data_IF_469036506003
#
_entry.id   IF_469036506003
#
_cell.length_a   1.000
_cell.length_b   1.000
_cell.length_c   1.000
_cell.angle_alpha   90.00
_cell.angle_beta   90.00
_cell.angle_gamma   90.00
#
_symmetry.space_group_name_H-M   'P 1'
#
loop_
_entity.id
_entity.type
_entity.pdbx_description
1 polymer ?
#
# COMPACT_ATOMS: atom_id res chain seq x y z
N UNK A 1 5.59 -3.71 -18.60
CA UNK A 1 5.34 -4.35 -16.84
C UNK A 1 6.11 -3.50 -16.17
N UNK A 2 7.44 -3.82 -16.41
CA UNK A 2 9.19 -3.39 -15.54
C UNK A 2 8.54 -1.99 -14.63
N UNK A 3 8.14 -1.29 -15.89
CA UNK A 3 8.02 0.50 -15.08
C UNK A 3 6.78 0.38 -14.25
N UNK A 4 5.88 -0.05 -13.95
CA UNK A 4 4.44 -0.08 -13.42
C UNK A 4 4.91 -0.67 -12.02
N UNK A 5 5.75 -1.97 -12.07
CA UNK A 5 6.10 -3.09 -10.73
C UNK A 5 7.22 -2.52 -9.83
N UNK A 6 8.02 -1.59 -10.51
CA UNK A 6 9.00 -0.99 -9.70
C UNK A 6 8.93 0.27 -8.66
N UNK A 7 7.35 0.31 -8.64
CA UNK A 7 6.89 1.29 -7.72
C UNK A 7 6.10 0.65 -7.06
N UNK A 8 5.91 -0.02 -6.43
CA UNK A 8 4.41 -1.18 -5.26
C UNK A 8 4.46 -0.32 -4.01
N UNK A 9 5.73 -0.01 -3.77
CA UNK A 9 5.36 0.39 -2.22
C UNK A 9 4.36 1.40 -2.11
N UNK A 10 3.05 1.36 -1.46
CA UNK A 10 2.01 2.14 -1.70
C UNK A 10 1.66 2.47 -3.29
N UNK A 11 1.83 1.27 -4.28
CA UNK A 11 0.95 1.26 -5.25
C UNK A 11 -0.68 1.20 -5.25
N UNK A 12 -1.16 0.50 -4.49
CA UNK A 12 -2.39 0.16 -3.93
C UNK A 12 -3.38 1.50 -3.42
N UNK A 13 -1.81 1.96 -2.33
CA UNK A 13 -2.62 3.18 -1.71
C UNK A 13 -1.86 4.33 -2.16
N UNK A 14 -1.24 4.49 -3.56
CA UNK A 14 -0.94 5.92 -4.41
C UNK A 14 -2.72 5.70 -5.94
N UNK A 15 -2.69 4.67 -6.41
CA UNK A 15 -3.68 4.41 -6.65
C UNK A 15 -5.20 4.93 -6.88
N UNK A 16 -5.22 4.14 -4.88
CA UNK A 16 -6.40 4.68 -4.24
C UNK A 16 -6.20 6.77 -4.08
N UNK A 17 -5.16 7.00 -4.01
CA UNK A 17 -5.43 8.45 -3.70
C UNK A 17 -5.74 9.19 -5.06
N UNK A 18 -5.13 9.04 -5.83
CA UNK A 18 -5.46 9.30 -7.35
C UNK A 18 -6.61 9.56 -7.47
N UNK A 19 -7.58 7.61 -6.77
CA UNK A 19 -8.80 8.01 -7.33
C UNK A 19 -9.49 8.62 -6.37
N UNK A 20 -9.28 9.02 -5.33
CA UNK A 20 -9.66 10.24 -4.19
C UNK A 20 -9.75 11.77 -5.15
N UNK A 21 -8.22 11.71 -5.16
CA UNK A 21 -7.70 12.97 -6.27
C UNK A 21 -9.18 13.22 -7.19
N UNK A 22 -9.22 12.50 -8.01
CA UNK A 22 -10.41 12.54 -9.23
C UNK A 22 -11.15 12.68 -8.91
N UNK A 23 -11.89 12.23 -8.04
CA UNK A 23 -13.25 12.40 -7.01
C UNK A 23 -13.19 13.84 -6.49
N UNK A 24 -12.34 14.19 -5.72
CA UNK A 24 -12.64 15.88 -5.27
C UNK A 24 -12.46 16.38 -6.24
N UNK A 25 -11.64 16.40 -7.31
CA UNK A 25 -11.69 17.17 -8.52
C UNK A 25 -12.64 16.88 -9.46
N UNK A 26 -13.83 16.09 -9.84
CA UNK A 26 -15.08 16.15 -10.10
C UNK A 26 -16.09 16.54 -9.50
N UNK A 27 -16.26 16.33 -7.88
CA UNK A 27 -17.33 16.82 -7.21
C UNK A 27 -16.84 18.15 -7.32
N UNK A 28 -15.42 19.27 -7.47
CA UNK A 28 -15.52 20.56 -6.98
C UNK A 28 -15.69 21.34 -9.03
N UNK A 29 -15.47 20.39 -9.37
CA UNK A 29 -15.77 20.87 -11.41
C UNK A 29 -17.47 20.86 -11.35
N UNK A 30 -18.24 19.73 -10.68
CA UNK A 30 -19.97 19.35 -10.60
C UNK A 30 -20.49 20.86 -10.05
N UNK A 31 -19.56 20.96 -8.74
CA UNK A 31 -20.08 22.33 -7.44
C UNK A 31 -20.08 23.11 -8.95
N UNK A 32 -18.49 23.93 -8.92
CA UNK A 32 -18.47 25.00 -9.75
C UNK A 32 -19.13 25.42 -10.81
N UNK A 33 -19.45 24.50 -11.75
CA UNK A 33 -19.90 24.75 -12.91
C UNK A 33 -21.89 24.58 -12.53
N UNK A 34 -22.71 24.49 -11.26
CA UNK A 34 -24.28 24.07 -11.20
C UNK A 34 -24.44 22.79 -11.75
N UNK A 35 -23.52 21.94 -11.88
CA UNK A 35 -24.48 20.55 -12.34
C UNK A 35 -25.02 19.79 -11.27
N UNK A 36 -26.33 19.97 -11.34
CA UNK A 36 -27.02 18.54 -10.78
C UNK A 36 -27.46 17.65 -11.73
N UNK A 37 -26.97 16.34 -11.42
CA UNK A 37 -27.36 15.29 -12.30
C UNK A 37 -28.92 14.58 -12.25
N UNK A 38 -29.33 15.25 -10.95
CA UNK A 38 -30.79 14.91 -10.90
C UNK A 38 -31.56 15.79 -11.79
N UNK A 39 -31.20 16.92 -12.30
CA UNK A 39 -31.54 18.63 -13.20
C UNK A 39 -31.20 18.38 -14.29
N UNK A 40 -31.42 18.06 -15.84
CA UNK A 40 -30.90 17.64 -16.95
C UNK A 40 -30.99 19.22 -18.01
N UNK A 41 -31.36 20.26 -17.16
CA UNK A 41 -31.40 21.29 -17.15
C UNK A 41 -30.72 22.00 -16.96
N UNK A 42 -29.59 21.91 -15.89
CA UNK A 42 -28.09 22.17 -15.18
C UNK A 42 -27.22 21.41 -15.97
N UNK A 43 -27.40 20.46 -16.70
CA UNK A 43 -26.21 19.74 -17.90
C UNK A 43 -26.11 20.47 -19.02
N UNK A 44 -27.37 21.28 -19.86
CA UNK A 44 -27.66 21.16 -20.38
C UNK A 44 -27.25 22.69 -20.50
N UNK A 45 -26.80 23.43 -19.99
CA UNK A 45 -26.28 24.74 -19.53
C UNK A 45 -25.03 24.95 -18.93
N UNK A 46 -24.40 23.89 -18.62
CA UNK A 46 -23.01 23.69 -18.21
C UNK A 46 -21.87 23.55 -19.34
N UNK A 47 -20.59 24.61 -19.20
CA UNK A 47 -19.83 24.88 -20.18
C UNK A 47 -19.28 23.50 -20.64
N UNK A 48 -18.88 22.74 -22.21
CA UNK A 48 -18.95 21.74 -22.80
C UNK A 48 -17.66 21.35 -22.07
N UNK A 49 -16.14 22.71 -22.02
CA UNK A 49 -15.30 22.18 -21.29
C UNK A 49 -15.07 22.01 -19.95
N UNK A 50 -15.94 22.33 -18.84
CA UNK A 50 -16.17 21.74 -17.51
C UNK A 50 -16.93 20.31 -17.56
N UNK A 51 -18.00 19.82 -18.93
CA UNK A 51 -18.63 18.58 -18.91
C UNK A 51 -17.41 17.53 -19.53
N UNK A 52 -16.27 18.15 -20.13
CA UNK A 52 -15.20 17.24 -21.10
C UNK A 52 -14.56 16.80 -19.54
N UNK A 53 -14.00 17.39 -19.27
CA UNK A 53 -12.80 17.81 -18.08
C UNK A 53 -13.97 16.67 -16.91
N UNK A 54 -15.02 17.04 -16.26
CA UNK A 54 -15.96 15.99 -15.55
C UNK A 54 -15.38 14.14 -16.30
N UNK A 55 -15.98 13.75 -17.38
CA UNK A 55 -16.16 13.25 -17.74
C UNK A 55 -14.85 12.51 -18.43
N UNK A 56 -13.71 13.08 -18.57
CA UNK A 56 -11.84 12.74 -18.13
C UNK A 56 -11.73 12.12 -16.45
N UNK A 57 -12.52 12.67 -15.76
CA UNK A 57 -12.12 12.24 -14.53
C UNK A 57 -12.97 11.20 -13.82
N UNK A 58 -13.72 11.03 -14.50
CA UNK A 58 -14.73 9.43 -14.61
C UNK A 58 -14.15 8.56 -14.81
N UNK A 59 -13.77 9.10 -16.17
CA UNK A 59 -12.77 7.59 -17.11
C UNK A 59 -11.98 7.23 -15.87
N UNK A 60 -10.88 8.40 -15.80
CA UNK A 60 -9.73 7.91 -15.13
C UNK A 60 -9.69 7.36 -13.86
N UNK A 61 -10.70 7.77 -13.13
CA UNK A 61 -11.30 6.87 -11.98
C UNK A 61 -11.24 5.57 -12.27
N UNK A 62 -12.35 5.00 -13.35
CA UNK A 62 -12.64 3.90 -13.66
C UNK A 62 -11.52 2.72 -14.14
N UNK A 63 -10.73 3.47 -14.64
CA UNK A 63 -9.64 2.86 -15.11
C UNK A 63 -8.34 2.62 -14.17
N UNK A 64 -8.42 3.59 -12.98
CA UNK A 64 -7.56 3.32 -12.01
C UNK A 64 -8.29 1.98 -11.24
N UNK A 65 -9.44 2.16 -11.18
CA UNK A 65 -10.50 1.03 -10.58
C UNK A 65 -10.33 -0.36 -10.71
N UNK A 66 -10.42 -0.25 -12.10
CA UNK A 66 -10.01 -1.18 -12.91
C UNK A 66 -8.53 -1.74 -12.79
N UNK A 67 -7.78 -1.41 -12.79
CA UNK A 67 -5.51 -1.58 -12.16
C UNK A 67 -6.05 -2.13 -10.88
N UNK A 68 -6.93 -1.37 -10.16
CA UNK A 68 -6.41 -2.29 -8.63
C UNK A 68 -7.21 -3.60 -8.77
N UNK A 69 -8.59 -3.95 -9.51
CA UNK A 69 -9.14 -4.99 -9.43
C UNK A 69 -8.64 -6.11 -10.04
N UNK A 70 -7.34 -6.02 -11.27
CA UNK A 70 -6.73 -6.68 -12.25
C UNK A 70 -5.24 -6.98 -11.39
N UNK A 71 -4.90 -5.92 -10.28
CA UNK A 71 -3.71 -6.16 -9.26
C UNK A 71 -4.15 -7.02 -8.28
N UNK A 72 -5.41 -6.72 -7.49
CA UNK A 72 -5.72 -7.84 -6.48
C UNK A 72 -6.01 -9.14 -6.79
N UNK A 73 -6.19 -9.38 -8.39
CA UNK A 73 -6.01 -11.09 -8.92
C UNK A 73 -5.18 -11.52 -9.04
N UNK A 74 -3.96 -10.50 -9.29
CA UNK A 74 -2.27 -10.97 -9.26
C UNK A 74 -1.88 -11.34 -8.49
N UNK A 75 -2.43 -10.76 -7.03
CA UNK A 75 -2.10 -10.70 -6.00
C UNK A 75 -2.80 -12.02 -4.61
N UNK A 76 -3.82 -12.77 -5.60
CA UNK A 76 -4.48 -13.62 -5.33
C UNK A 76 -3.87 -14.53 -5.34
N UNK A 77 -3.68 -14.84 -6.55
CA UNK A 77 -3.01 -15.85 -7.56
C UNK A 77 -1.58 -16.03 -6.56
N UNK A 78 -0.88 -15.15 -6.75
CA UNK A 78 0.27 -15.20 -5.67
C UNK A 78 -0.01 -15.36 -4.54
N UNK A 79 -0.93 -15.46 -3.26
CA UNK A 79 -1.10 -15.96 -2.52
C UNK A 79 -1.38 -17.43 -2.69
N UNK A 80 -2.24 -17.46 -3.25
CA UNK A 80 -2.76 -19.06 -3.45
C UNK A 80 -1.03 -19.87 -3.80
N UNK A 81 -0.60 -19.27 -4.52
CA UNK A 81 1.43 -20.44 -4.70
C UNK A 81 1.63 -20.40 -3.79
N UNK A 82 1.76 -19.21 -2.46
CA UNK A 82 2.70 -18.89 -1.12
C UNK A 82 1.97 -20.09 -0.70
N UNK A 83 0.21 -19.79 -0.21
CA UNK A 83 -0.02 -20.28 0.77
C UNK A 83 -1.34 -21.14 0.59
N UNK A 84 -0.86 -22.42 0.20
CA UNK A 84 -1.96 -22.79 -0.67
C UNK A 84 -3.10 -23.52 0.25
N UNK A 85 -2.66 -23.90 1.56
CA UNK A 85 -3.81 -24.59 2.79
C UNK A 85 -4.21 -23.15 3.26
N UNK A 86 -4.20 -21.72 3.55
CA UNK A 86 -4.30 -21.38 4.53
C UNK A 86 -5.85 -20.37 3.71
N UNK A 87 -6.84 -20.61 4.03
CA UNK A 87 -8.03 -20.05 3.59
C UNK A 87 -8.05 -18.56 4.26
N UNK A 88 -7.82 -18.06 5.23
CA UNK A 88 -7.42 -16.73 5.54
C UNK A 88 -6.79 -16.02 4.70
N UNK A 89 -6.17 -15.91 3.93
CA UNK A 89 -5.71 -15.23 2.30
C UNK A 89 -6.73 -14.07 1.79
N UNK A 90 -7.98 -15.39 1.37
CA UNK A 90 -8.98 -14.78 1.29
C UNK A 90 -10.00 -13.47 1.51
N UNK A 91 -9.40 -13.30 2.96
CA UNK A 91 -10.24 -11.97 3.69
C UNK A 91 -9.01 -10.75 3.99
N UNK A 92 -7.66 -10.67 2.99
CA UNK A 92 -7.23 -9.85 3.38
C UNK A 92 -7.43 -9.17 2.25
N UNK A 93 -7.25 -7.96 2.68
CA UNK A 93 -7.40 -6.28 1.74
C UNK A 93 -6.43 -6.56 0.40
N UNK A 94 -6.39 -5.74 -0.33
CA UNK A 94 -5.72 -5.36 -1.25
C UNK A 94 -3.55 -5.13 -0.77
N UNK A 95 -4.31 -4.21 0.24
CA UNK A 95 -3.38 -3.36 0.78
C UNK A 95 -2.25 -4.64 2.16
N UNK A 96 -3.22 -5.19 2.43
CA UNK A 96 -2.57 -6.84 2.77
C UNK A 96 -1.88 -7.61 2.72
N UNK A 97 -2.68 -8.44 0.73
CA UNK A 97 -1.67 -8.71 -0.32
C UNK A 97 -0.58 -8.50 -0.40
N UNK A 98 -0.56 -7.06 -0.48
CA UNK A 98 0.54 -6.22 -1.12
C UNK A 98 2.17 -6.33 -0.12
N UNK A 99 1.84 -6.38 1.13
CA UNK A 99 2.81 -6.27 2.24
C UNK A 99 3.11 -7.86 1.81
N UNK A 100 2.33 -8.85 1.80
CA UNK A 100 3.07 -9.77 2.04
C UNK A 100 3.69 -10.30 0.57
N UNK A 101 3.23 -9.94 -0.69
CA UNK A 101 4.05 -10.38 -2.29
C UNK A 101 5.49 -9.46 -1.90
N UNK A 102 5.16 -7.88 -1.30
CA UNK A 102 6.60 -7.41 -0.77
C UNK A 102 7.52 -8.03 -0.14
N UNK A 103 7.16 -9.07 0.91
CA UNK A 103 7.47 -9.42 1.75
C UNK A 103 8.88 -10.73 1.00
N UNK A 104 7.73 -11.92 -0.19
CA UNK A 104 8.11 -12.56 -0.35
C UNK A 104 9.16 -12.38 -1.49
N UNK A 105 9.07 -11.16 -2.02
CA UNK A 105 10.25 -10.58 -3.38
C UNK A 105 11.32 -10.13 -2.26
N UNK A 106 10.92 -9.65 -0.95
CA UNK A 106 12.25 -9.08 -0.22
C UNK A 106 13.40 -10.44 -0.13
N UNK A 107 12.27 -11.02 0.98
CA UNK A 107 13.46 -12.31 1.54
C UNK A 107 13.38 -13.21 0.84
N UNK A 108 13.32 -13.39 -0.81
CA UNK A 108 13.32 -14.48 -0.78
C UNK A 108 12.31 -15.55 -0.51
N UNK A 109 11.40 -15.69 0.58
CA UNK A 109 10.26 -16.69 1.15
C UNK A 109 9.38 -16.53 1.96
N UNK A 110 8.54 -17.35 1.37
CA UNK A 110 6.90 -17.50 2.09
C UNK A 110 7.34 -16.91 3.77
N UNK A 111 6.66 -15.43 4.24
CA UNK A 111 6.74 -15.57 5.38
C UNK A 111 5.78 -16.46 6.17
N UNK A 112 6.30 -16.92 7.38
CA UNK A 112 5.19 -18.10 8.28
C UNK A 112 5.49 -17.37 9.37
N UNK A 113 4.18 -18.41 10.50
CA UNK A 113 4.22 -17.65 11.91
C UNK A 113 5.59 -17.62 12.77
N UNK A 114 6.12 -18.57 12.22
CA UNK A 114 7.72 -18.60 13.52
C UNK A 114 8.06 -17.35 12.67
N UNK A 115 7.90 -16.67 11.72
CA UNK A 115 9.01 -15.52 10.71
C UNK A 115 8.13 -14.38 12.22
N UNK A 116 7.20 -14.44 12.72
CA UNK A 116 6.69 -13.22 13.42
C UNK A 116 7.51 -13.35 14.74
N UNK A 117 7.71 -14.63 15.49
CA UNK A 117 8.19 -14.57 16.61
C UNK A 117 10.22 -14.58 16.61
N UNK A 118 10.46 -14.76 15.45
CA UNK A 118 11.99 -14.77 14.91
C UNK A 118 12.42 -14.09 13.53
N UNK A 119 12.00 -12.65 13.26
CA UNK A 119 11.46 -12.21 11.64
C UNK A 119 13.35 -12.35 11.25
N UNK A 120 13.43 -12.71 9.34
CA UNK A 120 14.27 -12.75 8.85
C UNK A 120 14.62 -11.39 8.26
N UNK A 121 16.09 -11.79 8.50
CA UNK A 121 17.34 -10.58 8.35
C UNK A 121 17.78 -10.81 6.99
N UNK A 122 17.46 -9.98 6.07
CA UNK A 122 18.03 -10.05 4.65
C UNK A 122 19.75 -9.99 4.53
N UNK A 123 19.85 -8.45 5.73
CA UNK A 123 21.46 -7.98 5.78
C UNK A 123 22.16 -7.87 7.16
N UNK A 124 23.25 -8.49 7.27
CA UNK A 124 23.95 -8.67 8.27
C UNK A 124 23.68 -6.85 8.68
N UNK A 125 23.86 -6.93 10.32
CA UNK A 125 24.49 -5.37 10.83
C UNK A 125 25.02 -4.60 9.90
N UNK A 126 26.04 -4.99 9.75
CA UNK A 126 27.77 -4.58 8.68
C UNK A 126 27.22 -3.96 7.70
N UNK A 127 26.54 -5.04 6.95
CA UNK A 127 25.58 -4.71 5.56
C UNK A 127 25.15 -3.67 5.56
N UNK A 128 23.79 -3.74 6.56
CA UNK A 128 22.84 -2.88 6.67
C UNK A 128 23.37 -1.46 7.06
N UNK A 129 24.52 -1.25 7.52
CA UNK A 129 25.10 -0.05 8.20
C UNK A 129 25.89 0.77 6.87
N UNK A 130 26.73 -0.50 6.22
CA UNK A 130 27.22 -0.17 4.59
C UNK A 130 26.30 0.59 3.62
N UNK A 131 25.06 -0.33 3.56
CA UNK A 131 24.20 0.13 2.67
C UNK A 131 23.46 1.39 2.71
N UNK A 132 22.95 1.76 3.92
CA UNK A 132 22.88 2.97 4.78
C UNK A 132 23.66 3.96 4.27
N UNK A 133 25.06 3.78 4.45
CA UNK A 133 25.89 4.75 4.13
C UNK A 133 26.04 5.14 2.84
N UNK A 134 26.19 4.33 1.96
CA UNK A 134 25.97 4.48 0.02
C UNK A 134 24.63 5.14 0.10
N UNK A 135 23.55 4.79 0.52
CA UNK A 135 22.18 5.84 0.09
C UNK A 135 22.24 7.15 0.36
N UNK A 136 23.01 7.37 1.84
CA UNK A 136 23.05 8.67 2.28
C UNK A 136 24.72 9.77 1.21
N UNK A 137 25.06 9.18 0.63
CA UNK A 137 26.24 9.56 -0.17
C UNK A 137 25.24 9.73 -1.87
N UNK A 138 24.72 9.24 -1.98
CA UNK A 138 24.06 8.79 -3.41
C UNK A 138 22.92 10.39 -2.98
N UNK A 139 22.47 10.37 -1.74
CA UNK A 139 21.21 11.28 -1.64
C UNK A 139 21.87 12.80 -1.69
N UNK A 140 23.09 12.63 -1.01
CA UNK A 140 23.44 13.78 -0.67
C UNK A 140 24.62 14.55 -2.42
N UNK A 141 24.59 14.15 -3.11
CA UNK A 141 25.39 14.14 -4.65
C UNK A 141 24.37 14.69 -5.37
N UNK A 142 23.71 15.20 -4.46
CA UNK A 142 22.51 16.11 -5.95
C UNK A 142 23.05 16.74 -7.14
N UNK A 143 24.29 17.31 -6.89
CA UNK A 143 24.70 18.18 -7.97
C UNK A 143 25.71 18.22 -8.68
N UNK A 144 25.75 16.58 -8.53
CA UNK A 144 27.58 15.64 -9.43
C UNK A 144 26.93 14.04 -9.81
N UNK A 145 25.74 14.36 -10.64
CA UNK A 145 25.49 13.24 -11.50
C UNK A 145 26.79 11.83 -11.61
N UNK A 146 28.06 12.44 -11.87
CA UNK A 146 28.86 11.20 -12.11
C UNK A 146 29.24 10.43 -10.50
N UNK A 147 29.07 11.20 -9.55
CA UNK A 147 30.11 10.53 -8.56
C UNK A 147 28.22 9.96 -7.93
N UNK A 148 27.43 10.36 -7.91
CA UNK A 148 26.28 9.57 -7.52
C UNK A 148 25.93 7.95 -8.17
N UNK A 149 26.15 8.05 -9.53
CA UNK A 149 26.12 6.97 -10.74
C UNK A 149 27.35 6.14 -9.86
N UNK A 150 28.77 6.66 -9.94
CA UNK A 150 30.03 5.74 -9.23
C UNK A 150 29.25 4.76 -7.89
N UNK A 151 29.01 5.72 -6.77
CA UNK A 151 28.03 5.50 -5.76
C UNK A 151 27.10 4.00 -5.91
N UNK A 152 25.98 4.25 -6.86
CA UNK A 152 25.23 3.41 -7.45
C UNK A 152 25.89 1.93 -7.79
N UNK A 153 26.71 2.05 -8.88
CA UNK A 153 27.73 1.13 -9.41
C UNK A 153 28.74 0.32 -8.61
N UNK A 154 29.19 1.14 -7.07
CA UNK A 154 29.98 0.47 -6.13
C UNK A 154 29.03 -0.13 -5.41
N UNK A 155 28.09 0.11 -4.93
CA UNK A 155 26.67 -0.64 -4.29
C UNK A 155 26.14 -1.87 -5.22
N UNK A 156 26.11 -1.82 -6.34
CA UNK A 156 25.19 -2.65 -6.57
C UNK A 156 26.43 -3.55 -7.66
N UNK A 157 27.74 -3.44 -7.48
CA UNK A 157 28.79 -4.43 -7.16
C UNK A 157 28.95 -5.09 -5.96
N UNK A 158 28.98 -4.49 -4.83
CA UNK A 158 28.70 -5.00 -3.67
C UNK A 158 27.94 -6.39 -3.04
N UNK A 159 26.35 -5.35 -3.51
CA UNK A 159 25.61 -6.08 -3.11
C UNK A 159 24.48 -6.29 -4.53
N UNK A 160 24.67 -6.96 -5.60
CA UNK A 160 23.84 -7.32 -6.69
C UNK A 160 22.98 -7.66 -6.53
N UNK A 161 22.02 -8.27 -5.21
CA UNK A 161 20.45 -8.41 -5.06
C UNK A 161 19.84 -7.45 -4.68
N UNK A 162 20.73 -6.10 -4.46
CA UNK A 162 20.01 -5.10 -3.95
C UNK A 162 19.31 -4.14 -4.85
N UNK A 163 18.20 -4.02 -4.79
CA UNK A 163 17.38 -3.51 -6.02
C UNK A 163 17.34 -1.67 -5.35
N UNK A 164 18.49 -1.13 -5.91
CA UNK A 164 18.39 0.44 -5.81
C UNK A 164 17.19 1.27 -6.46
N UNK A 165 17.01 0.64 -7.26
CA UNK A 165 15.67 1.30 -8.58
C UNK A 165 14.18 1.18 -7.94
N UNK A 166 14.42 -0.32 -7.22
CA UNK A 166 12.94 -0.73 -6.99
C UNK A 166 12.42 -0.56 -5.56
N UNK A 167 11.63 0.59 -5.50
CA UNK A 167 11.10 1.74 -4.39
C UNK A 167 10.75 0.70 -3.49
N UNK A 168 9.84 -0.44 -3.60
CA UNK A 168 9.03 -1.86 -2.97
C UNK A 168 9.99 -2.28 -2.02
N UNK A 169 11.07 -2.99 -2.79
CA UNK A 169 12.66 -3.24 -1.98
C UNK A 169 13.35 -2.68 -0.80
N UNK A 170 13.34 -0.89 -1.37
CA UNK A 170 13.66 0.03 -0.45
C UNK A 170 12.88 -0.10 0.58
N UNK A 171 11.77 -0.16 0.79
CA UNK A 171 10.44 -0.36 1.83
C UNK A 171 10.80 -0.65 2.76
N UNK A 172 10.96 -2.66 2.21
CA UNK A 172 11.38 -3.53 3.15
C UNK A 172 12.64 -3.31 3.65
N UNK A 173 13.63 -2.69 3.22
CA UNK A 173 15.26 -2.86 3.60
C UNK A 173 14.67 -1.61 4.76
N UNK A 174 13.89 -0.61 4.04
CA UNK A 174 13.52 0.30 5.24
C UNK A 174 13.02 -0.37 6.77
N UNK A 175 11.74 -0.70 6.87
CA UNK A 175 11.16 -1.11 7.53
C UNK A 175 12.38 -2.43 8.46
N UNK A 176 13.12 -3.63 7.68
CA UNK A 176 14.23 -4.20 8.36
C UNK A 176 14.63 -3.44 9.26
N UNK A 177 15.45 -2.41 9.00
CA UNK A 177 16.54 -1.32 9.92
C UNK A 177 15.78 -0.46 10.51
N UNK A 178 14.62 -0.57 10.65
CA UNK A 178 13.68 0.38 11.33
C UNK A 178 13.89 -0.97 13.02
N UNK A 179 13.30 -2.01 12.52
CA UNK A 179 12.94 -3.20 13.28
C UNK A 179 14.51 -3.40 14.07
N UNK A 180 15.68 -2.89 13.41
CA UNK A 180 16.95 -3.50 14.39
C UNK A 180 17.65 -1.94 14.71
N UNK A 181 16.72 -1.09 15.12
CA UNK A 181 17.14 0.86 15.40
C UNK A 181 18.18 0.79 16.04
N UNK A 182 18.04 0.05 17.34
CA UNK A 182 18.83 -0.28 18.57
C UNK A 182 20.50 -0.72 18.22
N UNK A 183 20.63 -1.58 17.20
CA UNK A 183 21.47 -2.58 17.04
C UNK A 183 22.42 -1.72 15.94
N UNK A 184 21.91 -0.98 15.19
CA UNK A 184 22.24 -0.19 13.82
C UNK A 184 23.11 1.53 14.52
N UNK A 185 22.06 1.71 15.19
CA UNK A 185 22.72 3.65 16.27
C UNK A 185 21.85 4.44 15.57
N UNK A 186 21.72 5.50 16.38
CA UNK A 186 20.91 6.73 16.13
C UNK A 186 21.55 7.65 14.92
N UNK A 187 23.17 7.49 14.63
CA UNK A 187 23.61 8.29 13.66
C UNK A 187 22.89 7.44 12.46
N UNK A 188 23.13 6.37 11.81
CA UNK A 188 22.77 5.40 10.80
C UNK A 188 21.39 5.66 10.69
N UNK A 189 20.46 5.37 11.97
CA UNK A 189 19.16 5.64 11.56
C UNK A 189 19.23 7.39 11.16
N UNK A 190 19.57 8.34 11.54
CA UNK A 190 19.36 9.24 10.79
C UNK A 190 19.59 9.78 9.33
N UNK A 191 21.02 8.59 9.10
CA UNK A 191 20.94 8.75 7.34
C UNK A 191 19.95 8.20 6.68
N UNK A 192 19.81 7.24 7.29
CA UNK A 192 18.46 6.08 6.74
C UNK A 192 17.37 6.78 6.22
N UNK A 193 17.06 7.81 7.41
CA UNK A 193 15.91 8.45 7.57
C UNK A 193 16.29 9.58 6.22
N UNK A 194 17.09 10.26 6.36
CA UNK A 194 17.48 11.52 5.21
C UNK A 194 17.51 10.78 4.02
N UNK A 195 17.66 9.81 3.64
CA UNK A 195 18.54 9.11 2.40
C UNK A 195 17.15 8.36 2.32
N UNK A 196 16.21 7.71 2.62
CA UNK A 196 14.84 7.19 2.19
C UNK A 196 14.03 8.54 1.85
N UNK A 197 13.73 9.57 2.77
CA UNK A 197 12.97 10.10 2.63
C UNK A 197 11.56 9.80 2.49
N UNK A 198 11.15 8.78 3.38
CA UNK A 198 9.52 7.91 3.21
C UNK A 198 8.73 9.21 3.62
N UNK A 199 7.82 9.74 3.15
CA UNK A 199 6.89 10.60 3.18
C UNK A 199 6.06 9.21 4.11
N UNK A 200 5.65 10.27 5.65
CA UNK A 200 4.62 9.74 6.27
C UNK A 200 3.57 9.94 5.14
N UNK A 201 2.76 9.13 5.06
CA UNK A 201 1.68 9.34 4.26
C UNK A 201 0.77 9.50 5.31
N UNK A 202 0.44 10.85 5.12
CA UNK A 202 -1.15 11.28 5.86
C UNK A 202 -0.99 12.69 6.56
N UNK A 203 0.02 13.25 6.53
CA UNK A 203 0.20 14.64 7.14
C UNK A 203 0.55 15.98 6.50
N UNK A 204 1.28 15.79 5.26
CA UNK A 204 1.63 17.03 4.38
C UNK A 204 0.29 17.85 3.49
N UNK A 205 -0.38 17.17 2.99
CA UNK A 205 -1.83 17.50 2.24
C UNK A 205 -3.28 17.93 3.12
N UNK A 206 -3.41 16.85 4.03
CA UNK A 206 -4.96 17.43 4.38
C UNK A 206 -4.76 18.98 5.61
N UNK A 207 -3.35 19.53 5.84
CA UNK A 207 -3.12 20.77 6.61
C UNK A 207 -3.53 21.96 5.64
N UNK A 208 -3.64 22.23 4.37
CA UNK A 208 -3.35 23.12 3.70
C UNK A 208 -4.62 23.15 3.04
N UNK A 209 -6.01 21.71 2.84
CA UNK A 209 -7.12 21.58 2.41
C UNK A 209 -8.08 21.38 3.63
N UNK A 210 -8.06 21.44 4.89
CA UNK A 210 -8.90 20.81 5.67
C UNK A 210 -9.87 22.56 6.22
N UNK A 211 -9.05 23.31 5.87
CA UNK A 211 -9.73 24.80 6.18
C UNK A 211 -11.43 25.15 5.54
N UNK A 212 -11.25 24.06 4.58
CA UNK A 212 -13.02 24.97 3.67
C UNK A 212 -13.71 23.67 3.14
N UNK A 213 -14.39 23.44 4.44
CA UNK A 213 -15.75 22.40 3.90
C UNK A 213 -16.53 21.40 5.38
N UNK A 214 -17.46 22.38 5.90
CA UNK A 214 -18.33 21.82 7.12
C UNK A 214 -19.38 21.25 6.17
N UNK A 215 -20.04 19.53 6.22
CA UNK A 215 -21.44 19.26 6.27
C UNK A 215 -21.38 18.09 5.02
N UNK A 216 -20.99 16.90 5.88
CA UNK A 216 -22.26 16.13 5.20
C UNK A 216 -21.36 14.10 4.32
N UNK A 217 -22.01 13.42 4.25
CA UNK A 217 -22.55 12.70 4.86
C UNK A 217 -21.37 11.46 5.34
N UNK A 218 -21.76 10.57 6.54
CA UNK A 218 -20.66 9.46 6.61
C UNK A 218 -20.58 8.10 5.82
N UNK A 219 -19.46 8.49 4.83
CA UNK A 219 -18.94 7.21 4.30
C UNK A 219 -18.47 6.47 4.81
N UNK A 220 -19.16 4.83 5.37
CA UNK A 220 -18.87 4.01 6.41
C UNK A 220 -17.63 3.52 5.47
N UNK A 221 -16.84 3.91 5.11
CA UNK A 221 -15.50 3.22 4.70
C UNK A 221 -14.29 3.43 6.29
N UNK A 222 -14.43 2.19 7.79
CA UNK A 222 -13.50 1.96 7.96
C UNK A 222 -11.95 2.07 6.78
N UNK A 223 -11.76 2.71 6.03
CA UNK A 223 -10.01 2.74 6.23
C UNK A 223 -10.05 3.33 7.70
N UNK A 224 -9.67 1.79 8.25
CA UNK A 224 -8.19 1.57 8.93
C UNK A 224 -7.01 2.00 8.45
N UNK A 225 -7.11 3.37 8.52
CA UNK A 225 -5.58 3.96 7.72
C UNK A 225 -4.79 3.24 8.89
N UNK A 226 -3.96 2.35 8.56
CA UNK A 226 -2.58 1.65 9.68
C UNK A 226 -2.03 3.07 9.54
N UNK A 227 -1.91 3.91 11.20
CA UNK A 227 -0.98 4.81 11.26
C UNK A 227 0.45 3.88 11.53
N UNK A 228 1.18 4.27 10.32
CA UNK A 228 2.10 4.53 10.16
C UNK A 228 3.35 4.48 11.13
N UNK A 229 2.44 5.27 12.16
CA UNK A 229 3.22 5.99 12.85
C UNK A 229 4.37 4.77 14.03
N UNK A 230 3.77 3.98 14.24
CA UNK A 230 4.01 2.61 15.48
C UNK A 230 4.03 1.34 15.23
N UNK A 231 3.25 1.08 14.82
CA UNK A 231 3.86 -1.01 13.85
C UNK A 231 4.70 -1.10 13.04
N UNK A 232 5.97 -1.71 13.52
CA UNK A 232 6.64 -2.25 12.61
C UNK A 232 5.72 -3.52 11.30
N UNK A 233 6.68 -3.46 9.95
CA UNK A 233 6.46 -4.45 9.06
C UNK A 233 5.92 -5.86 9.36
N UNK A 234 6.17 -6.30 10.58
CA UNK A 234 5.71 -7.83 11.03
C UNK A 234 4.86 -7.81 11.93
N UNK A 235 4.25 -6.71 12.61
CA UNK A 235 3.35 -6.42 13.37
C UNK A 235 2.16 -6.02 12.37
N UNK A 236 2.33 -5.18 11.13
CA UNK A 236 1.04 -5.56 10.40
C UNK A 236 0.70 -6.48 9.70
N UNK A 237 1.51 -7.52 9.27
CA UNK A 237 1.27 -8.74 8.80
C UNK A 237 0.67 -9.90 9.86
N UNK A 238 1.45 -9.86 10.77
CA UNK A 238 0.89 -10.60 11.76
C UNK A 238 -0.99 -10.06 12.68
N UNK A 239 -0.94 -8.84 12.44
CA UNK A 239 -2.78 -8.18 12.85
C UNK A 239 -3.11 -8.92 11.33
N UNK A 240 -2.59 -8.25 10.42
CA UNK A 240 -3.39 -9.22 9.15
C UNK A 240 -3.73 -10.57 9.01
N UNK A 241 -2.98 -11.63 9.66
CA UNK A 241 -3.42 -12.47 9.38
C UNK A 241 -4.46 -13.23 10.76
N UNK A 242 -4.13 -12.36 12.12
CA UNK A 242 -4.82 -12.81 12.91
C UNK A 242 -6.25 -12.01 12.38
N UNK A 243 -6.43 -10.96 12.33
CA UNK A 243 -7.64 -10.75 11.66
C UNK A 243 -8.78 -10.84 10.38
N UNK A 244 -7.92 -11.68 9.59
CA UNK A 244 -8.17 -12.63 8.38
C UNK A 244 -9.04 -13.77 9.03
N UNK A 245 -8.03 -14.63 9.43
CA UNK A 245 -8.16 -16.01 10.77
C UNK A 245 -9.75 -15.82 11.05
N UNK A 246 -9.80 -14.38 12.10
CA UNK A 246 -10.96 -14.27 13.12
C UNK A 246 -11.81 -13.75 12.09
N UNK A 247 -11.95 -13.63 10.84
CA UNK A 247 -13.46 -13.42 9.87
C UNK A 247 -13.73 -14.33 9.36
N UNK A 248 -12.68 -15.10 8.86
CA UNK A 248 -12.67 -16.57 8.67
C UNK A 248 -13.51 -17.43 9.28
N UNK A 249 -13.38 -17.54 10.68
CA UNK A 249 -13.62 -18.43 10.94
C UNK A 249 -15.15 -18.02 11.70
N UNK A 250 -15.34 -16.62 11.68
CA UNK A 250 -16.65 -16.13 11.86
C UNK A 250 -17.35 -16.97 10.79
N UNK A 251 -16.70 -16.39 9.85
CA UNK A 251 -18.12 -17.20 8.29
C UNK A 251 -18.36 -18.39 8.30
N UNK A 252 -17.04 -19.05 8.62
CA UNK A 252 -17.07 -20.68 8.92
C UNK A 252 -18.66 -20.96 9.86
N UNK A 253 -18.18 -20.37 11.02
CA UNK A 253 -19.30 -20.40 12.42
C UNK A 253 -20.51 -20.17 11.77
N UNK A 254 -21.21 -19.04 11.26
CA UNK A 254 -22.19 -18.74 10.15
C UNK A 254 -22.30 -19.61 9.48
N UNK A 255 -21.86 -19.92 8.13
CA UNK A 255 -22.31 -21.37 7.56
C UNK A 255 -23.05 -22.25 8.37
N UNK A 256 -22.08 -22.36 8.95
CA UNK A 256 -22.27 -23.83 10.37
C UNK A 256 -23.59 -23.66 10.90
N UNK A 257 -24.12 -22.90 11.23
CA UNK A 257 -25.45 -22.35 11.83
C UNK A 257 -26.62 -21.99 10.57
N UNK A 258 -26.30 -21.32 9.71
CA UNK A 258 -27.30 -21.48 8.51
C UNK A 258 -27.79 -23.26 8.34
N UNK A 259 -26.72 -23.88 8.29
CA UNK A 259 -26.91 -25.35 7.42
C UNK A 259 -28.21 -25.99 8.75
N UNK A 260 -27.38 -25.78 9.70
CA UNK A 260 -28.19 -26.38 11.57
C UNK A 260 -29.60 -26.26 11.14
N UNK A 261 -30.02 -25.15 11.09
CA UNK A 261 -30.74 -23.64 11.14
C UNK A 261 -32.53 -24.51 9.70
N UNK A 262 -31.51 -24.62 8.73
CA UNK A 262 -31.98 -25.08 7.31
C UNK A 262 -32.47 -27.11 7.58
N UNK A 263 -31.44 -27.61 7.69
CA UNK A 263 -31.83 -28.94 8.78
C UNK A 263 -32.79 -29.30 9.81
N UNK A 264 -33.17 -28.44 10.97
CA UNK A 264 -34.59 -28.53 11.46
C UNK A 264 -35.55 -28.14 10.98
N UNK A 265 -35.60 -27.24 10.20
CA UNK A 265 -36.52 -26.63 8.98
C UNK A 265 -36.91 -27.76 8.11
N UNK A 266 -36.04 -28.92 7.79
CA UNK A 266 -36.06 -29.87 6.55
C UNK A 266 -37.18 -31.18 7.67
N UNK A 267 -36.91 -31.33 8.63
CA UNK A 267 -37.62 -32.44 10.21
C UNK A 267 -38.74 -31.98 9.79
N UNK A 268 -39.17 -30.46 10.50
CA UNK A 268 -40.57 -30.24 10.83
C UNK A 268 -41.76 -30.38 9.19
N UNK A 269 -41.55 -31.23 8.45
CA UNK A 269 -42.61 -31.21 7.03
C UNK A 269 -42.04 -32.59 6.70
#
# INVERSE_FOLDING_TARGET
MYVLLNNRPQFVLSIQKEINRAEKQFENLRLKNGVNFADESTIKNASEKGLHKMQFLLKQKEDLNKSLDLLGLLYDHRLQAMYPNWDGRNYLSIEQKEFFVMAEEYYGKNITPEDFSNPPRKYSKDEQIEIISSFYQISNSHNDSYKRNQSIELLNKKYPEFQTDNQSYKHMFYYECMRYSDEIGQERMNQLQSAFNVQHVGKEEDSQLERSATIGPKSNHNSSFLSFDASGFFSILESAIHEADRKWREDELEQKNKNKRKRQKGMER
#
